data_IF_790062484797
#
_entry.id   IF_790062484797
#
_cell.length_a   1.000
_cell.length_b   1.000
_cell.length_c   1.000
_cell.angle_alpha   90.00
_cell.angle_beta   90.00
_cell.angle_gamma   90.00
#
_symmetry.space_group_name_H-M   'P 1'
#
loop_
_entity.id
_entity.type
_entity.pdbx_description
1 polymer ?
#
# COMPACT_ATOMS: atom_id res chain seq x y z
N UNK A 1 3.37 -51.94 60.84
CA UNK A 1 2.75 -53.52 59.97
C UNK A 1 4.82 -53.91 59.37
N UNK A 2 5.66 -54.58 59.86
CA UNK A 2 6.71 -55.10 59.57
C UNK A 2 6.28 -56.30 57.75
N UNK A 3 6.30 -55.67 56.35
CA UNK A 3 6.17 -56.60 56.05
C UNK A 3 7.70 -57.79 55.82
N UNK A 4 7.72 -58.21 56.86
CA UNK A 4 8.67 -59.59 56.92
C UNK A 4 9.02 -60.42 55.73
N UNK A 5 9.91 -60.32 55.21
CA UNK A 5 10.75 -60.48 53.73
C UNK A 5 10.77 -62.29 54.25
N UNK A 6 10.31 -63.01 53.13
CA UNK A 6 10.29 -64.45 52.96
C UNK A 6 11.58 -64.85 53.61
N UNK A 7 12.14 -65.00 54.56
CA UNK A 7 13.83 -65.49 54.80
C UNK A 7 14.51 -66.97 53.69
N UNK A 8 12.98 -67.57 53.63
CA UNK A 8 13.51 -68.45 52.29
C UNK A 8 13.59 -68.29 50.67
N UNK A 9 13.31 -66.89 50.68
CA UNK A 9 13.79 -66.02 49.66
C UNK A 9 14.63 -66.53 48.71
N UNK A 10 15.76 -66.30 49.21
CA UNK A 10 17.48 -66.57 49.06
C UNK A 10 17.81 -68.22 48.94
N UNK A 11 16.91 -69.02 49.51
CA UNK A 11 17.14 -70.65 49.04
C UNK A 11 16.64 -71.03 47.98
N UNK A 12 15.74 -70.76 46.86
CA UNK A 12 15.18 -71.55 45.63
C UNK A 12 16.35 -71.01 44.22
N UNK A 13 17.31 -71.70 43.78
CA UNK A 13 18.34 -71.18 43.33
C UNK A 13 17.30 -70.86 41.89
N UNK A 14 16.25 -71.61 41.60
CA UNK A 14 15.87 -71.02 40.46
C UNK A 14 14.67 -69.46 40.57
N UNK A 15 14.74 -69.18 41.44
CA UNK A 15 13.92 -67.92 41.88
C UNK A 15 14.92 -66.81 41.65
N UNK A 16 15.96 -67.08 42.15
CA UNK A 16 17.02 -66.22 41.63
C UNK A 16 17.61 -65.98 40.83
N UNK A 17 17.85 -66.89 39.82
CA UNK A 17 18.25 -66.86 38.34
C UNK A 17 17.15 -66.26 37.67
N UNK A 18 15.98 -66.35 38.07
CA UNK A 18 14.92 -65.55 37.33
C UNK A 18 14.96 -63.90 37.70
N UNK A 19 15.18 -63.29 38.59
CA UNK A 19 15.51 -61.92 39.28
C UNK A 19 17.07 -61.43 38.29
N UNK A 20 17.57 -62.12 38.49
CA UNK A 20 18.82 -61.99 37.55
C UNK A 20 18.81 -61.85 35.96
N UNK A 21 18.04 -62.69 35.25
CA UNK A 21 17.56 -62.55 34.29
C UNK A 21 17.16 -61.33 33.94
N UNK A 22 15.81 -61.03 34.63
CA UNK A 22 14.75 -59.94 34.45
C UNK A 22 15.34 -58.57 34.57
N UNK A 23 16.66 -58.39 35.67
CA UNK A 23 17.12 -57.24 36.21
C UNK A 23 18.31 -57.34 34.60
N UNK A 24 18.58 -58.29 33.94
CA UNK A 24 19.96 -58.57 32.94
C UNK A 24 19.06 -57.94 31.45
N UNK A 25 17.79 -58.34 31.51
CA UNK A 25 17.32 -57.54 30.38
C UNK A 25 16.67 -56.30 30.52
N UNK A 26 16.23 -55.99 31.85
CA UNK A 26 16.03 -54.59 31.90
C UNK A 26 16.94 -53.83 32.12
N UNK A 27 18.22 -54.22 32.26
CA UNK A 27 19.37 -53.13 31.98
C UNK A 27 19.81 -53.30 30.04
N UNK A 28 19.53 -54.39 30.00
CA UNK A 28 20.00 -54.11 28.22
C UNK A 28 18.80 -53.36 27.57
N UNK A 29 17.16 -53.18 28.29
CA UNK A 29 16.57 -52.45 27.26
C UNK A 29 16.23 -51.21 27.47
N UNK A 30 16.63 -50.85 29.04
CA UNK A 30 16.76 -49.59 29.68
C UNK A 30 17.60 -48.49 28.95
N UNK A 31 18.62 -48.75 27.78
CA UNK A 31 18.97 -47.13 27.00
C UNK A 31 18.53 -47.29 25.90
N UNK A 32 18.04 -48.40 24.66
CA UNK A 32 17.07 -48.40 23.89
C UNK A 32 15.74 -48.04 24.47
N UNK A 33 15.28 -48.09 25.37
CA UNK A 33 13.66 -47.13 25.94
C UNK A 33 14.30 -45.50 25.97
N UNK A 34 14.98 -45.43 26.94
CA UNK A 34 16.04 -43.90 27.13
C UNK A 34 16.13 -43.17 25.60
N UNK A 35 16.73 -43.85 24.88
CA UNK A 35 17.13 -43.30 23.74
C UNK A 35 15.58 -42.79 23.10
N UNK A 36 14.97 -43.85 22.80
CA UNK A 36 13.39 -43.66 22.02
C UNK A 36 12.70 -42.79 22.47
N UNK A 37 12.81 -42.76 24.12
CA UNK A 37 11.80 -41.56 24.70
C UNK A 37 12.60 -39.94 24.19
N UNK A 38 13.77 -39.58 24.31
CA UNK A 38 14.59 -38.69 23.69
C UNK A 38 14.77 -37.89 22.47
N UNK A 39 14.70 -39.30 21.45
CA UNK A 39 14.25 -39.36 19.91
C UNK A 39 12.82 -38.82 19.77
N UNK A 40 11.91 -39.25 20.80
CA UNK A 40 10.36 -38.52 20.79
C UNK A 40 10.49 -37.41 20.99
N UNK A 41 11.36 -37.17 21.65
CA UNK A 41 10.89 -35.62 22.59
C UNK A 41 11.79 -34.68 21.69
N UNK A 42 12.90 -34.94 21.01
CA UNK A 42 13.14 -34.00 19.90
C UNK A 42 12.59 -33.88 18.74
N UNK A 43 11.70 -34.60 18.17
CA UNK A 43 11.01 -34.75 17.17
C UNK A 43 9.54 -33.84 17.65
N UNK A 44 8.86 -34.11 19.05
CA UNK A 44 7.65 -33.10 19.35
C UNK A 44 8.39 -32.16 19.44
N UNK A 45 9.27 -31.66 20.07
CA UNK A 45 10.06 -30.50 20.43
C UNK A 45 10.54 -29.42 18.70
N UNK A 46 11.06 -30.39 17.66
CA UNK A 46 10.91 -29.72 16.04
C UNK A 46 9.86 -29.27 15.82
N UNK A 47 8.86 -30.07 15.89
CA UNK A 47 6.95 -30.33 15.38
C UNK A 47 6.93 -28.73 16.01
N UNK A 48 6.76 -28.78 17.12
CA UNK A 48 6.34 -27.36 17.74
C UNK A 48 6.77 -26.23 17.45
N UNK A 49 8.53 -26.51 17.59
CA UNK A 49 8.64 -25.43 16.41
C UNK A 49 8.46 -25.14 15.39
N UNK A 50 8.84 -25.67 14.17
CA UNK A 50 8.12 -25.73 12.92
C UNK A 50 6.63 -25.36 13.02
N UNK A 51 5.70 -25.72 13.85
CA UNK A 51 4.25 -24.99 13.65
C UNK A 51 4.46 -23.68 14.06
N UNK A 52 5.06 -23.38 15.36
CA UNK A 52 4.84 -21.96 15.63
C UNK A 52 5.78 -21.09 14.55
N UNK A 53 7.16 -21.28 13.86
CA UNK A 53 7.78 -20.87 13.01
C UNK A 53 6.27 -20.48 11.75
N UNK A 54 5.61 -21.85 11.24
CA UNK A 54 4.42 -21.61 9.98
C UNK A 54 2.92 -20.49 10.39
N UNK A 55 2.74 -20.28 12.01
CA UNK A 55 1.98 -19.55 12.70
C UNK A 55 2.64 -18.32 12.42
N UNK A 56 3.55 -17.92 12.73
CA UNK A 56 4.19 -16.54 12.57
C UNK A 56 4.67 -16.28 11.21
N UNK A 57 4.65 -16.86 10.54
CA UNK A 57 4.89 -16.73 9.06
C UNK A 57 3.69 -16.21 8.26
N UNK A 58 2.27 -17.23 8.36
CA UNK A 58 1.17 -17.08 8.27
C UNK A 58 0.49 -15.54 8.63
N UNK A 59 0.98 -15.26 9.90
CA UNK A 59 0.24 -13.74 10.80
C UNK A 59 1.09 -12.70 10.01
N UNK A 60 2.53 -12.84 9.83
CA UNK A 60 3.08 -11.92 8.82
C UNK A 60 2.84 -11.90 7.54
N UNK A 61 2.34 -13.05 6.73
CA UNK A 61 1.69 -12.70 5.22
C UNK A 61 0.33 -12.32 5.01
N UNK A 62 -0.49 -12.81 6.20
CA UNK A 62 -1.66 -12.02 6.11
C UNK A 62 -1.87 -10.26 6.75
N UNK A 63 -0.72 -9.78 7.66
CA UNK A 63 -0.45 -8.30 8.00
C UNK A 63 -0.11 -7.54 6.90
N UNK A 64 0.95 -8.24 6.22
CA UNK A 64 1.27 -7.64 4.69
C UNK A 64 0.37 -7.45 3.56
N UNK A 65 -0.36 -8.42 3.14
CA UNK A 65 -1.38 -9.27 2.68
C UNK A 65 -2.95 -7.50 3.35
N UNK A 66 -3.06 -7.33 4.54
CA UNK A 66 -3.83 -6.63 4.66
C UNK A 66 -3.23 -4.84 4.46
N UNK A 67 -2.09 -4.91 4.97
CA UNK A 67 -1.09 -3.66 4.47
C UNK A 67 -1.59 -3.26 3.57
N UNK A 68 -1.31 -3.85 2.61
CA UNK A 68 -1.70 -4.54 0.50
C UNK A 68 -2.50 -3.65 0.39
N UNK A 69 -3.68 -4.14 0.90
CA UNK A 69 -5.02 -3.63 1.09
C UNK A 69 -5.17 -2.70 1.05
N UNK A 70 -4.85 -1.92 2.61
CA UNK A 70 -5.08 -0.66 2.94
C UNK A 70 -4.22 0.42 2.00
N UNK A 71 -3.34 -0.21 1.45
CA UNK A 71 -2.78 0.87 0.80
C UNK A 71 -3.13 1.15 -0.55
N UNK A 72 -3.98 -0.28 -1.29
CA UNK A 72 -4.95 0.12 -2.52
C UNK A 72 -6.19 0.97 -2.19
N UNK A 73 -6.47 0.30 -1.18
CA UNK A 73 -8.00 1.16 -0.64
C UNK A 73 -7.57 2.76 -0.69
N UNK A 74 -6.32 3.25 -0.26
CA UNK A 74 -6.02 4.46 0.05
C UNK A 74 -6.14 5.37 -1.38
N UNK A 75 -5.58 4.77 -2.15
CA UNK A 75 -4.92 5.01 -3.60
C UNK A 75 -6.44 5.77 -4.77
N UNK A 76 -7.23 4.85 -4.58
CA UNK A 76 -8.45 5.78 -5.00
C UNK A 76 -9.44 6.46 -3.81
N UNK A 77 -9.68 7.81 -3.98
CA UNK A 77 -10.44 8.09 -3.00
C UNK A 77 -11.83 7.99 -3.09
N UNK A 78 -12.20 7.11 -2.00
CA UNK A 78 -13.44 6.50 -1.74
C UNK A 78 -14.54 7.91 -1.70
N UNK A 79 -13.86 8.65 -1.07
CA UNK A 79 -15.21 9.60 -1.36
C UNK A 79 -15.33 10.28 -2.82
N UNK A 80 -14.27 10.48 -3.06
CA UNK A 80 -14.35 10.93 -4.68
C UNK A 80 -15.20 9.68 -5.71
N UNK A 81 -15.50 8.79 -5.18
CA UNK A 81 -15.91 7.81 -5.68
C UNK A 81 -17.44 8.15 -5.29
N UNK A 82 -17.59 7.78 -4.18
CA UNK A 82 -19.07 8.62 -3.35
C UNK A 82 -19.78 9.54 -4.76
N UNK A 83 -19.05 10.62 -4.18
CA UNK A 83 -19.57 11.59 -4.65
C UNK A 83 -19.92 11.55 -6.13
N UNK A 84 -18.82 11.10 -6.87
CA UNK A 84 -19.49 11.08 -8.60
C UNK A 84 -20.53 10.40 -9.20
N UNK A 85 -21.17 9.19 -7.65
CA UNK A 85 -21.73 7.82 -8.06
C UNK A 85 -22.69 8.57 -7.38
N UNK A 86 -23.16 9.30 -6.48
CA UNK A 86 -23.92 10.50 -6.25
C UNK A 86 -24.98 11.14 -7.13
N UNK A 87 -23.50 12.09 -7.91
CA UNK A 87 -23.85 12.39 -8.78
C UNK A 87 -24.59 11.96 -9.98
N UNK A 88 -23.89 11.07 -10.71
CA UNK A 88 -24.59 10.17 -11.81
C UNK A 88 -25.85 10.01 -11.31
N UNK A 89 -26.21 9.38 -10.00
CA UNK A 89 -27.55 8.90 -9.61
C UNK A 89 -28.75 10.46 -9.77
N UNK A 90 -28.17 11.61 -8.99
CA UNK A 90 -29.08 12.73 -9.41
C UNK A 90 -29.39 12.63 -10.87
N UNK A 91 -28.33 12.85 -11.49
CA UNK A 91 -28.47 12.96 -12.99
C UNK A 91 -29.60 11.86 -13.73
N UNK A 92 -29.47 10.90 -13.48
CA UNK A 92 -30.05 9.79 -13.93
C UNK A 92 -31.57 10.06 -13.16
N UNK A 93 -31.82 10.51 -12.00
CA UNK A 93 -33.51 10.90 -11.51
C UNK A 93 -33.75 11.87 -11.99
N UNK A 94 -33.09 13.17 -12.55
CA UNK A 94 -33.52 14.25 -13.19
C UNK A 94 -33.58 13.66 -15.05
N UNK A 95 -33.70 12.93 -15.16
CA UNK A 95 -33.55 11.86 -16.53
C UNK A 95 -32.25 12.74 -17.72
N UNK A 96 -31.55 13.69 -16.96
CA UNK A 96 -30.43 14.73 -17.68
C UNK A 96 -29.73 13.85 -18.72
N UNK A 97 -29.53 14.14 -19.74
CA UNK A 97 -28.81 13.27 -21.01
C UNK A 97 -27.06 13.39 -20.49
N UNK A 98 -26.76 13.56 -19.63
CA UNK A 98 -25.33 13.93 -19.16
C UNK A 98 -24.84 12.88 -18.27
N UNK A 99 -26.18 12.06 -17.58
CA UNK A 99 -25.58 10.90 -16.72
C UNK A 99 -25.54 9.74 -17.41
N UNK A 100 -25.10 9.41 -18.58
CA UNK A 100 -24.37 8.29 -19.19
C UNK A 100 -22.82 9.13 -19.88
N UNK A 101 -22.51 10.00 -20.01
CA UNK A 101 -21.34 10.81 -20.19
C UNK A 101 -20.69 10.51 -19.14
N UNK A 102 -20.93 11.04 -18.22
CA UNK A 102 -20.39 11.24 -16.38
C UNK A 102 -19.96 9.53 -16.09
N UNK A 103 -20.76 8.47 -16.32
CA UNK A 103 -20.98 7.19 -15.77
C UNK A 103 -19.59 6.87 -17.06
N UNK A 104 -19.53 7.10 -18.01
CA UNK A 104 -18.48 6.92 -19.15
C UNK A 104 -17.02 7.10 -18.81
N UNK A 105 -17.28 8.55 -18.42
CA UNK A 105 -15.96 9.28 -17.55
C UNK A 105 -15.69 8.55 -16.32
N UNK A 106 -16.33 8.11 -15.43
CA UNK A 106 -16.09 7.61 -14.48
C UNK A 106 -15.45 6.42 -14.75
N UNK A 107 -16.28 5.35 -15.52
CA UNK A 107 -15.47 3.95 -16.11
C UNK A 107 -14.34 3.73 -16.60
N UNK A 108 -13.79 5.16 -17.34
CA UNK A 108 -12.37 5.50 -18.19
C UNK A 108 -11.66 6.05 -17.22
N UNK A 109 -11.77 6.73 -16.21
CA UNK A 109 -10.78 7.33 -15.05
C UNK A 109 -10.52 5.97 -14.31
N UNK A 110 -11.74 5.21 -13.79
CA UNK A 110 -11.47 3.60 -12.77
C UNK A 110 -10.42 2.41 -13.89
N UNK A 111 -10.99 2.34 -15.24
CA UNK A 111 -9.91 1.57 -16.08
C UNK A 111 -8.48 2.21 -16.54
N UNK A 112 -8.00 3.32 -16.09
CA UNK A 112 -6.85 4.10 -16.11
C UNK A 112 -6.26 3.73 -14.46
N UNK A 113 -6.88 4.21 -13.55
CA UNK A 113 -6.43 4.04 -12.20
C UNK A 113 -6.11 2.66 -12.07
N UNK A 114 -7.59 1.37 -11.72
CA UNK A 114 -6.87 0.17 -11.07
C UNK A 114 -5.32 -0.77 -11.26
N UNK A 115 -4.95 -0.82 -13.21
CA UNK A 115 -4.21 -1.76 -13.13
C UNK A 115 -2.15 -0.67 -12.75
N UNK A 116 -2.69 0.40 -11.89
CA UNK A 116 -1.71 1.59 -11.96
C UNK A 116 -1.36 1.28 -10.52
N UNK A 117 -2.07 0.55 -9.68
CA UNK A 117 -2.14 0.17 -8.25
C UNK A 117 -0.94 -0.84 -7.55
N UNK A 118 -0.90 -1.45 -8.60
CA UNK A 118 -0.47 -2.93 -8.44
C UNK A 118 1.67 -2.42 -8.94
N UNK A 119 1.69 -1.25 -9.68
CA UNK A 119 3.33 -1.26 -9.94
C UNK A 119 4.02 -0.76 -9.19
N UNK A 120 5.38 -0.41 -9.55
CA UNK A 120 6.29 0.33 -8.14
C UNK A 120 6.37 1.46 -8.93
N UNK A 121 6.52 1.77 -10.28
CA UNK A 121 6.88 2.70 -10.87
C UNK A 121 5.36 3.09 -12.65
N UNK A 122 5.56 4.23 -12.87
CA UNK A 122 4.70 4.37 -13.90
C UNK A 122 5.49 5.54 -14.55
N UNK A 123 4.99 5.72 -15.97
CA UNK A 123 5.40 6.65 -16.97
C UNK A 123 4.88 8.17 -16.64
N UNK A 124 5.28 9.07 -16.88
CA UNK A 124 4.31 10.24 -17.05
C UNK A 124 3.36 10.31 -18.07
N UNK A 125 3.90 9.43 -19.30
CA UNK A 125 2.23 9.65 -20.23
C UNK A 125 1.46 8.54 -19.42
N UNK A 126 1.58 7.77 -18.61
CA UNK A 126 0.32 6.96 -17.74
C UNK A 126 -0.03 8.02 -17.11
N UNK A 127 0.73 8.78 -16.20
CA UNK A 127 0.33 9.52 -15.25
C UNK A 127 -0.90 10.69 -15.70
N UNK A 128 -0.49 10.93 -17.01
CA UNK A 128 -1.23 12.13 -17.78
C UNK A 128 -2.24 11.75 -18.40
N UNK A 129 -2.29 10.67 -19.18
CA UNK A 129 -3.94 9.79 -19.42
C UNK A 129 -4.80 9.64 -18.06
N UNK A 130 -4.28 9.21 -16.81
CA UNK A 130 -5.09 9.29 -15.52
C UNK A 130 -5.64 10.33 -14.97
N UNK A 131 -4.52 11.82 -14.83
CA UNK A 131 -5.34 12.93 -14.85
C UNK A 131 -6.41 13.54 -15.42
N UNK A 132 -5.73 12.96 -17.21
CA UNK A 132 -6.69 13.65 -18.00
C UNK A 132 -8.48 13.19 -18.26
N UNK A 133 -8.14 11.92 -17.52
CA UNK A 133 -9.82 11.31 -17.50
C UNK A 133 -10.50 11.86 -15.76
N UNK A 134 -9.29 12.14 -15.16
CA UNK A 134 -9.94 12.87 -13.67
C UNK A 134 -10.35 14.10 -13.80
N UNK A 135 -9.63 15.04 -14.39
CA UNK A 135 -9.85 16.08 -14.73
C UNK A 135 -11.35 16.44 -15.73
N UNK A 136 -10.96 15.74 -16.88
CA UNK A 136 -12.47 15.97 -17.83
C UNK A 136 -13.86 15.46 -16.95
N UNK A 137 -14.15 14.36 -16.05
CA UNK A 137 -14.67 14.02 -15.15
C UNK A 137 -14.86 15.33 -14.16
N UNK A 138 -13.97 16.32 -13.81
CA UNK A 138 -14.40 16.78 -12.57
C UNK A 138 -15.21 18.25 -13.40
N UNK A 139 -14.30 18.30 -14.72
CA UNK A 139 -14.92 18.94 -15.82
C UNK A 139 -16.37 19.18 -15.93
N UNK A 140 -16.98 17.90 -16.02
CA UNK A 140 -18.36 17.63 -16.07
C UNK A 140 -18.95 18.05 -14.89
N UNK A 141 -18.50 18.08 -13.87
CA UNK A 141 -19.34 18.80 -12.46
C UNK A 141 -19.46 20.13 -12.37
N UNK A 142 -18.20 20.85 -12.94
CA UNK A 142 -17.69 22.42 -12.80
C UNK A 142 -17.43 22.65 -14.15
N UNK A 143 -17.86 22.65 -14.85
CA UNK A 143 -17.81 23.17 -16.55
C UNK A 143 -17.81 24.32 -16.44
N UNK A 144 -18.57 25.46 -15.59
CA UNK A 144 -17.53 27.51 -15.19
C UNK A 144 -16.90 27.10 -14.85
N UNK A 145 -16.36 26.57 -13.40
CA UNK A 145 -15.14 26.90 -12.81
C UNK A 145 -13.88 26.41 -12.96
N UNK A 146 -13.90 25.10 -13.63
CA UNK A 146 -12.42 24.39 -13.75
C UNK A 146 -12.07 24.43 -14.67
N UNK A 147 -10.78 24.87 -15.13
CA UNK A 147 -10.03 25.25 -16.36
C UNK A 147 -8.58 24.68 -16.47
N UNK A 148 -8.38 23.96 -17.04
CA UNK A 148 -6.47 23.34 -17.25
C UNK A 148 -6.13 23.22 -17.99
N UNK A 149 -4.68 23.97 -17.94
CA UNK A 149 -3.79 23.47 -19.28
C UNK A 149 -2.57 22.12 -18.74
N UNK A 150 -2.23 21.62 -19.72
CA UNK A 150 -0.83 21.00 -19.98
C UNK A 150 0.42 21.20 -20.77
N UNK A 151 1.43 21.36 -19.78
CA UNK A 151 3.24 21.69 -20.40
C UNK A 151 3.80 20.65 -19.80
N UNK A 152 3.67 19.88 -21.21
CA UNK A 152 4.74 18.04 -21.08
C UNK A 152 6.20 18.40 -21.94
N UNK A 153 6.76 18.16 -21.45
CA UNK A 153 7.92 17.77 -22.72
C UNK A 153 7.90 16.51 -23.03
N UNK A 154 8.44 16.43 -24.11
CA UNK A 154 8.46 15.25 -25.01
C UNK A 154 9.34 14.23 -24.15
N UNK A 155 10.81 14.60 -23.89
CA UNK A 155 11.61 13.78 -23.41
C UNK A 155 10.95 13.52 -21.72
N UNK A 156 10.30 14.04 -21.53
CA UNK A 156 9.39 13.92 -19.76
C UNK A 156 8.62 12.64 -19.91
N UNK A 157 8.13 12.57 -21.19
CA UNK A 157 6.65 11.49 -21.28
C UNK A 157 7.33 10.40 -20.57
N UNK A 158 8.37 9.80 -21.40
CA UNK A 158 8.78 8.38 -20.57
C UNK A 158 9.52 8.63 -19.38
N UNK A 159 9.72 9.40 -18.70
CA UNK A 159 10.15 9.24 -17.11
C UNK A 159 9.43 8.79 -16.33
N UNK A 160 9.37 8.06 -15.21
CA UNK A 160 9.23 7.36 -14.27
C UNK A 160 9.20 7.66 -13.22
N UNK A 161 7.84 7.91 -12.14
CA UNK A 161 7.92 8.43 -11.22
C UNK A 161 6.81 7.58 -10.31
N UNK A 162 6.83 7.61 -8.86
CA UNK A 162 5.98 6.47 -8.24
C UNK A 162 4.23 6.86 -8.89
N UNK A 163 2.96 5.61 -8.76
CA UNK A 163 2.08 5.69 -9.43
C UNK A 163 0.96 6.99 -8.64
N UNK A 164 0.53 7.58 -9.49
CA UNK A 164 -0.30 8.37 -8.82
C UNK A 164 -0.02 9.48 -8.33
N UNK A 165 1.08 9.71 -8.74
CA UNK A 165 2.10 11.05 -8.54
C UNK A 165 1.15 12.20 -9.01
N UNK A 166 1.24 12.41 -9.97
CA UNK A 166 0.72 13.30 -10.69
C UNK A 166 -0.84 13.76 -10.22
N UNK A 167 -1.87 12.26 -10.08
CA UNK A 167 -2.63 12.50 -10.02
C UNK A 167 -3.09 12.74 -8.38
N UNK A 168 -2.46 12.86 -7.62
CA UNK A 168 -2.19 13.06 -6.04
C UNK A 168 -2.30 14.64 -5.99
N UNK A 169 -1.46 15.32 -6.70
CA UNK A 169 -1.16 17.09 -7.58
C UNK A 169 -2.05 17.72 -7.13
N UNK A 170 -3.07 16.79 -8.50
CA UNK A 170 -4.01 17.43 -9.23
C UNK A 170 -5.23 17.60 -8.41
N UNK A 171 -5.79 16.32 -7.62
CA UNK A 171 -6.60 15.96 -6.79
C UNK A 171 -6.46 17.22 -5.35
N UNK A 172 -5.22 17.42 -5.63
CA UNK A 172 -5.00 18.38 -3.91
C UNK A 172 -5.96 19.58 -4.81
N UNK A 173 -5.38 20.19 -5.72
CA UNK A 173 -5.76 21.39 -6.67
C UNK A 173 -7.06 21.24 -6.34
N UNK A 174 -7.85 20.66 -6.97
CA UNK A 174 -9.49 20.46 -7.32
C UNK A 174 -10.06 20.95 -5.51
N UNK A 175 -9.65 19.40 -4.73
CA UNK A 175 -10.27 19.96 -3.97
C UNK A 175 -10.13 20.95 -2.91
N UNK A 176 -8.18 21.41 -2.89
CA UNK A 176 -8.80 22.57 -1.59
C UNK A 176 -8.23 24.02 -2.36
N UNK A 177 -7.66 24.03 -4.04
CA UNK A 177 -8.24 25.52 -5.04
C UNK A 177 -9.36 25.37 -5.27
N UNK A 178 -9.85 24.62 -6.25
CA UNK A 178 -11.11 24.65 -7.17
C UNK A 178 -12.51 24.73 -6.60
N UNK A 179 -12.42 23.72 -6.03
CA UNK A 179 -13.63 23.14 -4.94
C UNK A 179 -14.26 24.49 -4.25
N UNK A 180 -13.67 24.87 -3.26
CA UNK A 180 -13.98 26.00 -2.22
C UNK A 180 -13.95 27.29 -2.91
N UNK A 181 -13.68 27.58 -3.88
CA UNK A 181 -13.40 28.99 -4.94
C UNK A 181 -14.54 29.17 -5.45
N UNK A 182 -15.62 30.18 -5.06
CA UNK A 182 -16.71 30.24 -5.99
C UNK A 182 -16.37 30.59 -7.60
N UNK A 183 -15.76 31.38 -7.78
CA UNK A 183 -15.28 31.79 -8.95
C UNK A 183 -14.69 30.69 -10.10
N UNK A 184 -13.84 29.62 -9.32
CA UNK A 184 -13.46 28.52 -9.56
C UNK A 184 -11.71 28.88 -9.96
N UNK A 185 -10.93 28.09 -11.09
CA UNK A 185 -9.44 28.56 -11.45
C UNK A 185 -9.17 27.94 -12.24
N UNK A 186 -7.81 27.94 -12.65
CA UNK A 186 -7.41 27.42 -13.69
C UNK A 186 -5.79 25.97 -12.74
N UNK A 187 -6.02 25.03 -13.23
CA UNK A 187 -5.09 24.01 -12.59
C UNK A 187 -4.01 24.06 -13.97
N UNK A 188 -2.55 24.93 -13.42
CA UNK A 188 -1.59 24.26 -14.86
C UNK A 188 -0.29 23.58 -14.27
N UNK A 189 -0.29 22.46 -15.22
CA UNK A 189 0.10 20.94 -15.03
C UNK A 189 1.37 20.75 -15.81
N UNK A 190 2.78 21.38 -15.20
CA UNK A 190 3.68 21.22 -16.27
C UNK A 190 4.90 20.08 -15.84
N UNK A 191 5.33 19.49 -16.74
CA UNK A 191 6.42 18.34 -16.38
C UNK A 191 7.72 18.57 -17.47
N UNK A 192 8.93 18.79 -17.12
CA UNK A 192 9.93 19.12 -17.79
C UNK A 192 11.28 17.87 -17.35
N UNK A 193 11.91 17.84 -18.33
CA UNK A 193 13.45 17.19 -18.17
C UNK A 193 14.64 18.40 -17.97
N UNK A 194 15.35 18.68 -16.94
CA UNK A 194 15.95 19.36 -16.34
C UNK A 194 17.32 19.08 -16.38
N UNK A 195 18.14 18.41 -17.21
CA UNK A 195 19.38 17.48 -16.87
C UNK A 195 19.29 16.27 -16.64
N UNK A 196 19.72 15.77 -15.45
CA UNK A 196 19.70 14.86 -14.56
C UNK A 196 18.05 14.52 -13.98
N UNK A 197 17.27 15.97 -13.61
CA UNK A 197 16.33 15.65 -12.83
C UNK A 197 15.05 16.12 -13.63
N UNK A 198 13.80 15.83 -13.27
CA UNK A 198 12.94 15.91 -13.77
C UNK A 198 11.93 16.47 -12.92
N UNK A 199 11.67 17.39 -13.22
CA UNK A 199 10.91 18.77 -12.42
C UNK A 199 9.54 18.66 -12.94
N UNK A 200 8.25 18.36 -11.74
CA UNK A 200 7.15 18.66 -12.18
C UNK A 200 6.03 19.75 -10.98
N UNK A 201 5.24 20.76 -11.94
CA UNK A 201 4.69 21.60 -11.39
C UNK A 201 3.31 21.46 -11.55
N UNK A 202 2.39 21.85 -10.67
CA UNK A 202 0.86 21.85 -10.63
C UNK A 202 0.95 23.09 -10.02
N UNK A 203 0.25 24.03 -10.45
CA UNK A 203 -0.40 24.98 -9.68
C UNK A 203 -2.29 25.70 -9.90
N UNK A 204 -2.24 26.06 -9.01
CA UNK A 204 -4.06 26.24 -9.07
C UNK A 204 -4.06 27.83 -8.86
N UNK A 205 -4.97 28.29 -9.66
CA UNK A 205 -5.44 29.60 -9.12
C UNK A 205 -6.51 29.69 -8.20
N UNK A 206 -6.83 29.10 -7.24
CA UNK A 206 -8.29 28.57 -6.63
C UNK A 206 -8.21 29.56 -4.96
N UNK A 207 -8.82 29.07 -4.12
CA UNK A 207 -9.14 29.66 -2.56
C UNK A 207 -7.71 29.65 -2.28
N UNK A 208 -6.68 29.27 -2.40
CA UNK A 208 -5.17 29.18 -1.78
C UNK A 208 -5.16 28.32 -0.29
N UNK A 209 -4.25 28.68 0.37
CA UNK A 209 -3.42 27.72 1.65
C UNK A 209 -5.09 28.42 2.44
N UNK A 210 -5.40 27.46 3.36
CA UNK A 210 -6.52 27.44 4.58
C UNK A 210 -5.44 27.84 5.78
N UNK A 211 -5.47 28.77 6.38
CA UNK A 211 -5.23 29.31 7.58
C UNK A 211 -5.36 28.28 8.83
N UNK A 212 -6.14 27.16 8.73
CA UNK A 212 -6.12 26.15 9.43
C UNK A 212 -5.85 24.75 8.98
N UNK A 213 -4.63 24.99 8.19
CA UNK A 213 -4.09 23.79 7.51
C UNK A 213 -2.57 24.04 7.64
N UNK A 214 -1.93 24.05 8.55
CA UNK A 214 -0.38 24.27 9.11
C UNK A 214 0.05 22.70 8.58
N UNK A 215 -0.26 22.00 8.10
CA UNK A 215 0.27 20.61 7.66
C UNK A 215 -0.60 20.38 6.00
N UNK A 216 0.60 19.40 5.43
CA UNK A 216 0.59 18.95 4.38
C UNK A 216 -0.36 18.31 4.43
N UNK A 217 -1.30 18.31 4.05
CA UNK A 217 -2.57 17.32 4.12
C UNK A 217 -2.27 15.21 3.70
N UNK A 218 -3.17 14.54 4.10
CA UNK A 218 -2.74 13.33 4.15
C UNK A 218 -2.22 12.61 2.98
N UNK A 219 -2.89 13.40 1.46
CA UNK A 219 -2.52 13.07 0.18
C UNK A 219 -0.92 13.48 0.26
N UNK A 220 -0.50 14.68 0.45
CA UNK A 220 0.80 15.15 -0.25
C UNK A 220 1.90 14.23 0.55
N UNK A 221 1.60 14.32 2.47
CA UNK A 221 2.99 14.02 2.93
C UNK A 221 2.91 12.14 2.59
N UNK A 222 1.51 11.37 2.27
CA UNK A 222 1.90 10.25 1.67
C UNK A 222 2.74 10.28 0.28
N UNK A 223 2.48 11.28 -0.61
CA UNK A 223 3.43 11.79 -1.52
C UNK A 223 4.73 11.75 -1.49
N UNK A 224 4.99 12.55 -0.49
CA UNK A 224 6.57 13.00 0.08
C UNK A 224 7.27 11.79 0.09
N UNK A 225 7.00 10.58 0.97
CA UNK A 225 6.96 9.70 1.61
C UNK A 225 7.30 8.26 0.50
N UNK A 226 6.25 8.42 -0.35
CA UNK A 226 6.51 7.59 -1.57
C UNK A 226 8.02 8.00 -2.67
N UNK A 227 7.62 9.43 -2.78
CA UNK A 227 8.99 9.80 -3.66
C UNK A 227 10.08 9.71 -2.63
N UNK A 228 10.41 9.54 -1.26
CA UNK A 228 11.38 9.77 -0.44
C UNK A 228 12.43 8.23 -1.01
N UNK A 229 11.24 6.97 -0.61
CA UNK A 229 11.29 5.78 -0.79
C UNK A 229 11.97 4.90 -2.15
N UNK A 230 11.01 5.94 -3.32
CA UNK A 230 11.90 5.38 -4.19
C UNK A 230 12.91 6.03 -4.96
N UNK A 231 13.50 7.05 -4.86
CA UNK A 231 14.44 7.82 -4.87
C UNK A 231 15.42 7.97 -4.09
N UNK A 232 15.69 7.22 -2.82
CA UNK A 232 16.31 6.90 -1.88
C UNK A 232 16.81 8.77 -0.90
N UNK A 233 15.79 9.78 -0.86
CA UNK A 233 15.51 10.86 -0.09
C UNK A 233 16.29 11.03 -1.02
N UNK A 234 16.72 11.38 -2.28
CA UNK A 234 16.73 12.22 -3.37
C UNK A 234 15.92 12.81 -4.17
N UNK A 235 14.26 12.90 -3.57
CA UNK A 235 13.44 13.86 -3.99
C UNK A 235 12.56 15.19 -2.89
N UNK A 236 12.42 15.77 -3.60
CA UNK A 236 12.26 17.59 -3.27
C UNK A 236 10.54 17.54 -3.11
N UNK A 237 10.18 18.20 -2.02
CA UNK A 237 8.79 18.44 -2.61
C UNK A 237 8.36 19.73 -1.84
N UNK A 238 7.91 20.70 -2.67
CA UNK A 238 7.68 22.71 -1.93
C UNK A 238 6.19 22.62 -2.37
N UNK A 239 6.09 23.14 -1.15
CA UNK A 239 4.93 24.05 -1.64
C UNK A 239 4.45 25.51 -1.00
N UNK A 240 3.97 26.23 -2.31
CA UNK A 240 4.26 27.84 -2.03
C UNK A 240 2.66 28.07 -2.55
N UNK A 241 2.10 28.85 -1.54
CA UNK A 241 1.02 30.11 -1.74
C UNK A 241 1.49 31.05 -3.25
N UNK A 242 0.42 31.23 -3.90
CA UNK A 242 0.43 32.12 -5.31
C UNK A 242 -0.15 33.07 -4.67
N UNK A 243 0.43 34.35 -5.49
CA UNK A 243 0.19 35.68 -6.06
C UNK A 243 -0.95 35.84 -6.70
N UNK A 244 -2.38 36.25 -6.85
CA UNK A 244 -3.07 37.18 -5.83
C UNK A 244 -3.39 35.69 -5.03
N UNK A 245 -3.84 34.71 -5.42
CA UNK A 245 -4.31 33.39 -4.85
C UNK A 245 -3.99 32.08 -5.55
N UNK A 246 -4.02 31.21 -4.90
CA UNK A 246 -3.76 29.41 -4.95
C UNK A 246 -2.38 29.04 -4.41
N UNK A 247 -2.35 27.96 -5.15
CA UNK A 247 -0.98 27.04 -4.60
C UNK A 247 -0.51 26.73 -5.65
N UNK A 248 0.76 26.64 -5.41
CA UNK A 248 1.71 26.26 -6.14
C UNK A 248 3.28 24.54 -5.68
N UNK A 249 2.57 23.99 -6.15
CA UNK A 249 3.68 22.49 -5.92
C UNK A 249 4.60 21.79 -7.33
N UNK A 250 5.59 21.96 -6.16
CA UNK A 250 6.58 21.37 -7.30
C UNK A 250 7.70 20.68 -6.15
N UNK A 251 7.49 19.47 -7.20
CA UNK A 251 8.87 18.51 -7.22
C UNK A 251 10.00 17.83 -8.00
N UNK A 252 10.85 17.53 -7.33
CA UNK A 252 12.14 17.78 -8.47
C UNK A 252 12.60 16.22 -7.21
N UNK A 253 13.24 15.03 -8.78
CA UNK A 253 13.49 14.16 -8.62
C UNK A 253 14.63 13.51 -9.83
N UNK A 254 15.29 12.29 -9.29
CA UNK A 254 16.22 12.18 -10.40
C UNK A 254 15.39 11.32 -11.73
N UNK A 255 15.88 11.95 -12.64
CA UNK A 255 15.36 11.58 -14.46
C UNK A 255 15.66 10.02 -14.37
N UNK A 256 14.59 9.19 -13.94
CA UNK A 256 14.72 7.85 -14.59
C UNK A 256 14.11 7.59 -15.50
N UNK A 257 14.45 6.85 -16.87
CA UNK A 257 13.86 5.77 -17.75
C UNK A 257 13.82 4.81 -17.38
N UNK A 258 12.91 3.45 -17.57
CA UNK A 258 13.43 2.25 -17.84
C UNK A 258 14.78 1.74 -18.10
N UNK A 259 14.73 1.09 -17.42
CA UNK A 259 16.60 0.49 -18.16
C UNK A 259 15.70 -0.58 -19.06
N UNK A 260 16.48 -0.51 -20.21
CA UNK A 260 16.10 -0.82 -21.11
C UNK A 260 16.42 -2.21 -21.44
#
# INVERSE_FOLDING_TARGET
MTTGGDPNFAGEPKRVIGYLQLTFIGVLLAPWTALGALVRQKEALARDQALAFALEKSELEREATDARLRLLQAQVSPHFLFNTLANVRALVDTNSPQASAVLGSLIAYLRAAVPRLDRPMATFDEELELVRAYLELMHMRMPDRLRYTFQVEDEARALHCPPMTLLTLVENAVRHGIDPSEEGGLIDIRVARRGPRCHVLVRDTGAGLSESGTGLGTGLSTLRERLRLAFAGDARVSVKEETPSGVRVELEFPAREAAA
#
